data_IF_816086763921
#
_entry.id   IF_816086763921
#
_cell.length_a   1.000
_cell.length_b   1.000
_cell.length_c   1.000
_cell.angle_alpha   90.00
_cell.angle_beta   90.00
_cell.angle_gamma   90.00
#
_symmetry.space_group_name_H-M   'P 1'
#
loop_
_entity.id
_entity.type
_entity.pdbx_description
1 polymer ?
#
# COMPACT_ATOMS: atom_id res chain seq x y z
N UNK A 1 -7.59 -7.98 19.24
CA UNK A 1 -6.23 -8.50 18.10
C UNK A 1 -7.08 -9.56 16.97
N UNK A 2 -6.05 -8.12 15.51
CA UNK A 2 -6.36 -9.39 14.48
C UNK A 2 -4.99 -10.20 14.07
N UNK A 3 -5.10 -11.76 13.89
CA UNK A 3 -4.06 -12.17 13.98
C UNK A 3 -2.71 -12.05 15.03
N UNK A 4 -2.96 -11.59 16.13
CA UNK A 4 -2.14 -11.27 17.39
C UNK A 4 -2.01 -10.00 16.47
N UNK A 5 -1.92 -8.78 16.04
CA UNK A 5 -1.88 -7.82 16.08
C UNK A 5 -3.01 -6.53 16.40
N UNK A 6 -2.88 -5.27 16.71
CA UNK A 6 -3.42 -4.41 17.51
C UNK A 6 -3.66 -3.38 16.11
N UNK A 7 -4.03 -2.07 16.11
CA UNK A 7 -4.07 -1.38 14.75
C UNK A 7 -2.63 -0.88 14.51
N UNK A 8 -2.33 -0.40 16.07
CA UNK A 8 -1.21 0.09 16.06
C UNK A 8 0.31 -0.67 15.70
N UNK A 9 0.19 -1.68 15.91
CA UNK A 9 1.06 -3.23 15.52
C UNK A 9 1.04 -2.96 13.60
N UNK A 10 -0.23 -2.86 12.89
CA UNK A 10 -0.75 -3.11 12.12
C UNK A 10 -0.16 -1.76 11.16
N UNK A 11 -0.40 -0.41 11.87
CA UNK A 11 -0.09 0.77 10.86
C UNK A 11 1.18 1.13 10.84
N UNK A 12 2.16 0.13 12.10
CA UNK A 12 3.36 -0.12 11.89
C UNK A 12 4.25 -0.96 10.79
N UNK A 13 3.10 -1.88 10.43
CA UNK A 13 3.96 -2.58 9.28
C UNK A 13 4.98 -1.93 8.16
N UNK A 14 5.66 -2.68 7.48
CA UNK A 14 5.95 -2.14 6.26
C UNK A 14 4.65 -2.82 4.99
N UNK A 15 5.07 -2.15 3.81
CA UNK A 15 4.29 -2.27 2.65
C UNK A 15 4.31 -3.92 2.39
N UNK A 16 5.26 -3.95 2.53
CA UNK A 16 5.99 -5.24 2.06
C UNK A 16 5.07 -6.10 3.13
N UNK A 17 5.66 -6.17 4.51
CA UNK A 17 5.17 -7.06 5.63
C UNK A 17 3.34 -7.41 5.48
N UNK A 18 2.55 -6.05 4.53
CA UNK A 18 1.35 -6.34 4.93
C UNK A 18 0.84 -6.77 3.95
N UNK A 19 1.74 -7.05 2.34
CA UNK A 19 1.15 -8.04 1.22
C UNK A 19 1.13 -9.16 2.04
N UNK A 20 2.07 -9.68 2.91
CA UNK A 20 2.07 -11.05 3.13
C UNK A 20 0.87 -11.42 4.50
N UNK A 21 0.58 -10.15 5.34
CA UNK A 21 -0.07 -10.45 6.42
C UNK A 21 -1.53 -9.88 6.13
N UNK A 22 -1.53 -9.67 4.87
CA UNK A 22 -3.41 -9.22 4.48
C UNK A 22 -3.59 -10.47 2.88
N UNK A 23 -2.31 -11.24 3.27
CA UNK A 23 -2.42 -12.63 2.15
C UNK A 23 -3.58 -13.36 1.33
N UNK A 24 -4.88 -13.47 2.51
CA UNK A 24 -6.46 -13.52 2.29
C UNK A 24 -7.46 -12.49 1.64
N UNK A 25 -6.83 -11.68 1.94
CA UNK A 25 -8.11 -10.04 1.54
C UNK A 25 -7.45 -9.65 0.38
N UNK A 26 -7.62 -10.00 -0.63
CA UNK A 26 -7.43 -10.37 -2.34
C UNK A 26 -7.58 -8.39 -2.70
N UNK A 27 -8.78 -7.82 -2.18
CA UNK A 27 -8.83 -6.28 -2.10
C UNK A 27 -7.96 -5.38 -1.47
N UNK A 28 -7.57 -5.94 -0.38
CA UNK A 28 -6.59 -5.26 0.45
C UNK A 28 -5.24 -5.35 0.08
N UNK A 29 -4.86 -6.57 -0.14
CA UNK A 29 -3.38 -7.27 -0.94
C UNK A 29 -2.87 -6.50 -1.87
N UNK A 30 -4.45 -6.04 -3.35
CA UNK A 30 -3.38 -5.35 -4.08
C UNK A 30 -3.40 -4.34 -4.28
N UNK A 31 -3.99 -3.59 -3.30
CA UNK A 31 -3.44 -1.73 -2.86
C UNK A 31 -2.25 -1.90 -2.25
N UNK A 32 -1.63 -3.00 -1.20
CA UNK A 32 -0.24 -3.12 -1.12
C UNK A 32 0.52 -3.60 -2.18
N UNK A 33 0.24 -4.46 -3.09
CA UNK A 33 1.03 -4.65 -4.04
C UNK A 33 1.39 -3.51 -5.32
N UNK A 34 0.03 -2.55 -5.42
CA UNK A 34 0.46 -1.49 -6.08
C UNK A 34 1.68 -0.69 -5.61
N UNK A 35 1.32 -0.55 -4.66
CA UNK A 35 2.70 -0.02 -3.79
C UNK A 35 4.05 -0.11 -3.59
N UNK A 36 3.94 -2.12 -3.31
CA UNK A 36 5.33 -2.58 -3.59
C UNK A 36 5.65 -2.20 -5.11
N UNK A 37 5.07 -2.80 -5.76
CA UNK A 37 5.30 -2.28 -7.14
C UNK A 37 5.89 -0.85 -7.92
N UNK A 38 5.52 -0.04 -7.38
CA UNK A 38 6.05 1.51 -7.76
C UNK A 38 7.74 1.63 -6.60
N UNK A 39 7.84 0.48 -5.98
CA UNK A 39 9.18 0.78 -5.36
C UNK A 39 9.01 1.24 -3.44
N UNK A 40 7.51 1.30 -3.21
CA UNK A 40 7.72 1.98 -2.10
C UNK A 40 7.30 0.76 -0.71
N UNK A 41 7.84 -0.57 -0.60
CA UNK A 41 7.59 -1.59 -0.35
C UNK A 41 8.32 -1.39 1.24
N UNK A 42 9.76 -0.70 1.51
CA UNK A 42 9.99 -0.19 2.93
C UNK A 42 9.08 0.88 3.91
N UNK A 43 8.54 1.46 2.95
CA UNK A 43 7.43 2.40 3.74
C UNK A 43 6.49 1.99 4.93
N UNK A 44 6.43 2.20 5.73
CA UNK A 44 5.11 2.17 6.96
C UNK A 44 3.90 2.30 6.51
N UNK A 45 2.84 1.45 6.74
CA UNK A 45 1.49 1.67 6.44
C UNK A 45 1.13 2.84 6.89
N UNK A 46 1.09 3.26 8.31
CA UNK A 46 0.58 4.64 9.23
C UNK A 46 2.29 5.81 8.90
N UNK A 47 3.05 5.52 7.84
CA UNK A 47 4.02 6.84 7.88
C UNK A 47 3.52 8.17 7.45
N UNK A 48 3.73 9.18 8.10
CA UNK A 48 3.29 10.36 8.01
C UNK A 48 3.64 11.18 6.61
N UNK A 49 2.42 11.61 6.25
CA UNK A 49 2.39 11.87 4.70
C UNK A 49 3.73 13.19 5.24
N UNK A 50 4.01 13.80 5.89
CA UNK A 50 4.67 14.90 5.78
C UNK A 50 6.61 14.47 5.67
N UNK A 51 6.55 13.17 6.08
CA UNK A 51 8.13 12.88 6.24
C UNK A 51 8.16 11.97 5.05
N UNK A 52 6.95 11.88 3.79
CA UNK A 52 7.57 11.24 2.43
C UNK A 52 8.55 12.37 1.73
N UNK A 53 9.13 11.70 1.04
CA UNK A 53 10.62 12.22 -0.04
C UNK A 53 9.61 12.69 -1.19
N UNK A 54 9.68 13.76 -2.29
CA UNK A 54 8.90 14.02 -2.93
C UNK A 54 8.97 12.85 -4.25
N UNK A 55 9.96 12.41 -4.18
CA UNK A 55 9.99 11.27 -5.28
C UNK A 55 8.77 9.91 -4.60
N UNK A 56 8.70 9.95 -2.89
CA UNK A 56 7.66 8.57 -2.49
C UNK A 56 6.11 9.49 -2.85
N UNK A 57 6.13 10.60 -2.55
CA UNK A 57 4.71 11.09 -2.67
C UNK A 57 4.25 11.01 -4.25
N UNK A 58 5.14 11.22 -5.14
CA UNK A 58 4.90 10.98 -6.79
C UNK A 58 4.60 9.44 -6.79
N UNK A 59 5.20 8.94 -6.27
CA UNK A 59 5.33 7.04 -6.31
C UNK A 59 3.62 6.56 -5.89
N UNK A 60 3.06 7.29 -4.56
CA UNK A 60 2.29 6.90 -3.84
C UNK A 60 0.89 7.42 -4.88
N UNK A 61 1.04 8.45 -5.66
CA UNK A 61 -0.06 9.26 -6.59
C UNK A 61 -0.29 8.12 -7.54
N UNK A 62 1.03 8.02 -7.99
CA UNK A 62 1.51 6.44 -9.27
C UNK A 62 0.43 5.40 -9.08
N UNK A 63 0.48 4.79 -8.10
CA UNK A 63 0.09 3.63 -7.33
C UNK A 63 -1.43 3.93 -6.98
N UNK A 64 -1.65 5.06 -6.96
CA UNK A 64 -3.41 5.19 -6.41
C UNK A 64 -4.02 5.12 -8.14
N UNK A 65 -3.49 5.64 -9.42
CA UNK A 65 -3.86 5.90 -10.46
C UNK A 65 -3.93 4.04 -11.21
N UNK A 66 -2.70 3.72 -10.79
CA UNK A 66 -2.60 1.82 -11.43
C UNK A 66 -3.39 1.16 -10.62
N UNK A 67 -4.04 1.32 -9.06
CA UNK A 67 -4.97 0.89 -8.42
C UNK A 67 -6.72 0.39 -9.05
N UNK A 68 -6.71 1.65 -9.47
CA UNK A 68 -7.96 1.68 -10.98
C UNK A 68 -8.04 0.37 -11.99
N UNK A 69 -9.13 0.17 -11.46
CA UNK A 69 -9.73 -0.80 -12.69
C UNK A 69 -9.98 -0.38 -13.99
N UNK A 70 -9.80 -0.68 -15.10
CA UNK A 70 -9.28 0.07 -16.78
C UNK A 70 -10.99 -0.11 -16.66
N UNK A 71 -11.84 -0.05 -16.97
CA UNK A 71 -13.30 -0.09 -17.10
C UNK A 71 -13.36 0.36 -19.01
N UNK A 72 -12.36 0.17 -19.48
CA UNK A 72 -12.25 -0.09 -20.33
C UNK A 72 -13.06 0.58 -21.85
N UNK A 73 -13.58 2.19 -21.52
CA UNK A 73 -13.82 3.37 -21.67
C UNK A 73 -13.04 4.24 -21.89
N UNK A 74 -11.74 3.65 -23.32
CA UNK A 74 -10.92 4.72 -23.58
C UNK A 74 -11.50 4.78 -25.05
N UNK A 75 -12.06 6.18 -24.77
CA UNK A 75 -12.20 6.83 -26.47
C UNK A 75 -11.38 6.73 -27.28
#
# INVERSE_FOLDING_TARGET
LFKGKNISDVLDMTIDEAVEFFSAFEPIKRRFQTLQAVGLGYLKIGQPAPTLSGGEAQRVKLSRELSKIATGDTL
#
